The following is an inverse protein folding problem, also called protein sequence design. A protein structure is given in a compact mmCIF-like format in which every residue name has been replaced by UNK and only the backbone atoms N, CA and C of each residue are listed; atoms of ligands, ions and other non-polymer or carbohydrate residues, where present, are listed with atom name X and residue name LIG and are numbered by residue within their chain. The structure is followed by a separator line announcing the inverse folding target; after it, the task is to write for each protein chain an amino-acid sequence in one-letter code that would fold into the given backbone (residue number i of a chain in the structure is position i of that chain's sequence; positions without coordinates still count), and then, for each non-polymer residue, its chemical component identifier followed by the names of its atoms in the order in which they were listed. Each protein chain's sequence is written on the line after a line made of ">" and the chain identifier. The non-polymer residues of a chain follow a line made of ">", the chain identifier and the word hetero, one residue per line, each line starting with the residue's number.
data_IF_942604428731
#
_entry.id   IF_942604428731
#
_cell.length_a   1.000
_cell.length_b   1.000
_cell.length_c   1.000
_cell.angle_alpha   90.00
_cell.angle_beta   90.00
_cell.angle_gamma   90.00
#
_symmetry.space_group_name_H-M   'P 1'
#
loop_
_entity.id
_entity.type
_entity.pdbx_description
1 polymer ?
#
# COMPACT_ATOMS: atom_id res chain seq x y z
N UNK A 1 -2.87 -13.52 -1.94
CA UNK A 1 -3.83 -14.90 -2.17
C UNK A 1 -4.44 -14.56 -3.32
N UNK A 2 -5.48 -15.61 -3.84
CA UNK A 2 -6.13 -14.88 -5.06
C UNK A 2 -7.76 -14.55 -4.06
N UNK A 3 -8.69 -13.94 -4.73
CA UNK A 3 -9.71 -13.04 -4.33
C UNK A 3 -9.20 -11.79 -3.55
N UNK A 4 -10.68 -11.50 -3.01
CA UNK A 4 -10.31 -10.03 -2.13
C UNK A 4 -9.79 -9.95 -0.21
N UNK A 5 -8.73 -9.95 -0.27
CA UNK A 5 -8.19 -9.91 1.03
C UNK A 5 -7.92 -8.42 1.64
N UNK A 6 -8.52 -8.85 3.09
CA UNK A 6 -7.57 -7.72 4.09
C UNK A 6 -6.37 -7.67 5.02
N UNK A 7 -5.06 -7.62 4.65
CA UNK A 7 -4.15 -8.07 5.07
C UNK A 7 -3.33 -6.98 5.71
N UNK A 8 -2.74 -7.35 7.29
CA UNK A 8 -2.53 -6.54 8.22
C UNK A 8 -1.29 -6.78 8.65
N UNK A 9 -0.39 -6.04 8.56
CA UNK A 9 1.26 -6.53 9.17
C UNK A 9 1.29 -6.39 10.78
N UNK A 10 0.75 -5.39 11.18
CA UNK A 10 0.89 -4.53 12.64
C UNK A 10 2.20 -4.08 13.23
N UNK A 11 2.65 -4.18 14.43
CA UNK A 11 3.93 -3.93 14.66
C UNK A 11 5.06 -4.09 13.96
N UNK A 12 5.91 -3.45 13.55
CA UNK A 12 7.47 -4.27 13.26
C UNK A 12 7.66 -4.07 11.67
N UNK A 13 8.35 -4.51 11.72
CA UNK A 13 9.04 -4.48 9.80
C UNK A 13 8.10 -5.51 9.01
N UNK A 14 7.33 -5.22 8.26
CA UNK A 14 6.38 -6.44 7.67
C UNK A 14 6.74 -6.45 6.14
N UNK A 15 6.09 -7.52 5.22
CA UNK A 15 6.72 -7.83 4.15
C UNK A 15 4.60 -8.72 3.61
N UNK A 16 3.86 -7.87 2.91
CA UNK A 16 2.93 -8.26 2.66
C UNK A 16 2.67 -8.07 1.17
N UNK A 17 1.74 -9.08 0.72
CA UNK A 17 1.84 -9.29 -0.84
C UNK A 17 -0.13 -9.68 -0.64
N UNK A 18 -0.66 -8.79 -1.61
CA UNK A 18 -2.02 -9.01 -1.62
C UNK A 18 -2.59 -10.08 -2.96
N UNK A 19 -1.37 -10.16 -3.35
CA UNK A 19 -1.74 -11.29 -4.80
C UNK A 19 -3.03 -10.98 -6.11
N UNK A 20 -3.35 -11.43 -5.87
CA UNK A 20 -4.44 -11.08 -7.27
C UNK A 20 -6.01 -11.21 -6.53
N UNK A 21 -6.53 -9.83 -6.89
CA UNK A 21 -8.60 -9.40 -6.52
C UNK A 21 -8.32 -8.39 -6.23
N UNK A 22 -9.18 -7.46 -5.53
CA UNK A 22 -9.54 -6.46 -4.86
C UNK A 22 -8.57 -6.31 -3.44
N UNK A 23 -7.72 -6.08 -3.11
CA UNK A 23 -7.28 -6.26 -2.09
C UNK A 23 -6.97 -4.78 -1.26
N UNK A 24 -6.85 -4.80 0.43
CA UNK A 24 -6.71 -4.18 1.27
C UNK A 24 -5.31 -4.56 1.92
N UNK A 25 -3.95 -3.74 1.63
CA UNK A 25 -2.50 -3.91 2.80
C UNK A 25 -3.02 -2.91 3.40
N UNK A 26 -2.14 -3.18 4.97
CA UNK A 26 -2.03 -2.10 5.81
C UNK A 26 -0.91 -2.67 6.69
N UNK A 27 0.46 -1.87 6.35
CA UNK A 27 1.68 -2.30 7.05
C UNK A 27 1.56 -2.03 8.42
N UNK A 28 1.62 -1.02 9.04
CA UNK A 28 1.18 -0.24 10.38
C UNK A 28 2.29 0.45 10.86
N UNK A 29 2.84 0.70 11.98
CA UNK A 29 3.92 1.19 12.81
C UNK A 29 5.46 0.12 12.69
N UNK A 30 6.34 0.66 11.43
CA UNK A 30 7.65 0.32 11.07
C UNK A 30 7.76 0.32 9.97
N UNK A 31 8.89 -0.04 9.12
CA UNK A 31 9.72 0.38 7.75
C UNK A 31 8.70 -1.29 7.22
N UNK A 32 8.21 -0.88 6.46
CA UNK A 32 7.48 -1.90 5.54
C UNK A 32 7.52 -2.05 3.66
N UNK A 33 7.31 -3.24 3.58
CA UNK A 33 7.11 -3.62 2.11
C UNK A 33 6.02 -4.24 1.53
N UNK A 34 5.12 -3.42 0.97
CA UNK A 34 4.06 -3.53 0.50
C UNK A 34 3.11 -4.07 -0.58
N UNK A 35 3.05 -4.61 -1.31
CA UNK A 35 2.25 -4.95 -2.67
C UNK A 35 1.02 -5.08 -2.43
N UNK A 36 0.03 -4.36 -3.73
CA UNK A 36 -1.48 -4.56 -3.93
C UNK A 36 -1.26 -6.19 -4.84
N UNK A 37 -0.72 -5.89 -5.90
CA UNK A 37 -0.71 -7.23 -6.61
C UNK A 37 -1.48 -6.96 -7.92
N UNK A 38 -2.54 -7.57 -8.88
CA UNK A 38 -3.15 -7.68 -9.87
C UNK A 38 -4.44 -7.08 -9.31
N UNK A 39 -4.88 -5.90 -9.82
CA UNK A 39 -6.20 -6.10 -9.53
C UNK A 39 -6.27 -4.48 -9.18
N UNK A 40 -7.66 -3.87 -8.69
CA UNK A 40 -7.65 -2.35 -8.12
C UNK A 40 -7.56 -1.97 -6.52
N UNK A 41 -6.28 -1.65 -5.83
CA UNK A 41 -5.99 -2.64 -4.38
C UNK A 41 -6.00 -0.96 -3.66
N UNK A 42 -5.97 -1.00 -2.40
CA UNK A 42 -5.36 -0.31 -1.37
C UNK A 42 -4.15 -0.30 -0.62
N UNK A 43 -3.47 0.77 -0.87
CA UNK A 43 -2.09 -0.13 0.13
C UNK A 43 -2.12 1.03 0.85
N UNK A 44 -1.47 1.02 2.48
CA UNK A 44 -1.58 1.89 3.11
C UNK A 44 -0.44 1.66 4.77
N UNK A 45 0.60 2.20 4.41
CA UNK A 45 1.62 2.29 4.91
C UNK A 45 1.68 2.49 6.54
N UNK A 46 1.10 3.53 6.94
CA UNK A 46 1.05 4.27 8.25
C UNK A 46 2.71 5.19 8.55
N UNK A 47 2.94 4.33 9.47
CA UNK A 47 4.51 5.52 10.10
C UNK A 47 5.73 4.59 10.15
N UNK A 48 6.72 4.81 9.29
CA UNK A 48 8.12 3.98 9.48
C UNK A 48 8.34 4.80 7.70
N UNK A 49 9.94 4.28 7.27
CA UNK A 49 9.94 4.34 6.10
C UNK A 49 9.76 3.42 5.51
N UNK A 50 8.40 3.67 4.03
CA UNK A 50 7.69 2.39 4.00
C UNK A 50 7.74 2.46 2.41
N UNK A 51 7.85 1.17 1.93
CA UNK A 51 7.91 0.92 0.38
C UNK A 51 6.42 0.65 0.43
N UNK A 52 5.46 1.49 -1.07
CA UNK A 52 4.60 0.69 -1.59
C UNK A 52 4.45 0.40 -3.04
N UNK A 53 4.26 -1.08 -3.29
CA UNK A 53 3.70 -0.91 -4.51
C UNK A 53 2.56 -1.45 -4.69
N UNK A 54 1.69 -0.17 -5.54
CA UNK A 54 0.24 -1.07 -6.17
C UNK A 54 0.29 -2.00 -6.90
N UNK A 55 1.19 -2.40 -8.01
CA UNK A 55 1.01 -3.20 -8.69
C UNK A 55 0.91 -3.01 -10.36
N UNK A 56 -0.39 -4.11 -10.58
CA UNK A 56 -1.09 -3.93 -11.83
C UNK A 56 -2.82 -2.77 -11.66
N UNK A 57 -2.73 -2.19 -12.65
CA UNK A 57 -3.80 -1.42 -12.07
C UNK A 57 -3.91 0.00 -11.75
N UNK A 58 -4.86 0.48 -11.84
CA UNK A 58 -5.44 2.03 -11.05
C UNK A 58 -5.71 1.57 -9.51
N UNK A 59 -4.31 1.79 -8.58
CA UNK A 59 -3.99 1.14 -6.85
C UNK A 59 -3.92 2.56 -6.45
N UNK A 60 -4.46 2.31 -5.02
CA UNK A 60 -4.82 3.32 -4.45
C UNK A 60 -3.52 3.61 -2.97
N UNK A 61 -2.71 4.33 -2.99
CA UNK A 61 -1.72 3.89 -2.38
C UNK A 61 -1.51 5.49 -1.17
N UNK A 62 -2.15 5.09 0.23
CA UNK A 62 -1.67 6.62 1.39
C UNK A 62 -0.55 5.99 2.24
N UNK A 63 0.30 6.95 2.44
CA UNK A 63 1.19 6.93 3.86
C UNK A 63 1.20 8.14 4.70
N UNK A 64 2.04 7.84 5.55
CA UNK A 64 1.75 8.71 7.08
C UNK A 64 2.98 9.10 7.10
N UNK A 65 3.96 8.93 8.13
CA UNK A 65 4.79 10.04 8.51
C UNK A 65 6.16 8.78 8.62
N UNK A 66 7.31 9.76 7.54
CA UNK A 66 8.13 8.56 7.13
C UNK A 66 9.15 9.22 5.55
N UNK A 67 10.13 8.75 5.41
CA UNK A 67 10.67 8.93 4.22
C UNK A 67 10.26 7.85 3.03
N UNK A 68 9.44 7.59 2.17
CA UNK A 68 8.57 6.57 1.60
C UNK A 68 8.62 6.51 0.62
N UNK A 69 8.58 5.10 -0.31
CA UNK A 69 8.61 5.22 -1.67
C UNK A 69 7.37 4.82 -2.29
N UNK A 70 6.71 5.09 -3.46
CA UNK A 70 5.61 4.51 -4.38
C UNK A 70 5.83 4.15 -5.24
N UNK A 71 5.54 3.00 -5.79
CA UNK A 71 5.62 2.45 -7.09
C UNK A 71 4.35 1.99 -7.69
N UNK A 72 3.78 2.28 -9.23
CA UNK A 72 2.67 1.81 -9.34
C UNK A 72 2.06 1.83 -8.88
N UNK A 73 1.63 3.43 -8.34
CA UNK A 73 0.74 3.61 -7.42
C UNK A 73 -0.28 5.22 -7.63
N UNK A 74 -1.55 5.19 -7.73
CA UNK A 74 -2.03 6.63 -8.14
C UNK A 74 -2.26 7.20 -6.71
N UNK A 75 -0.96 8.46 -6.22
CA UNK A 75 -1.11 9.34 -5.22
C UNK A 75 -2.11 10.09 -5.76
N UNK A 76 -3.09 10.79 -5.11
CA UNK A 76 -3.74 11.91 -5.19
C UNK A 76 -2.69 12.94 -5.48
N UNK A 77 -2.83 13.68 -6.53
CA UNK A 77 -1.88 14.70 -6.86
C UNK A 77 -2.16 15.57 -6.09
N UNK A 78 -1.00 15.88 -5.13
CA UNK A 78 -1.11 17.83 -3.74
C UNK A 78 -1.29 18.72 -4.79
N UNK A 79 -3.08 18.82 -4.73
CA UNK A 79 -3.08 19.99 -5.22
C UNK A 79 -3.98 19.49 -6.46
N UNK A 80 -4.94 19.97 -6.65
CA UNK A 80 -5.50 20.83 -6.20
C UNK A 80 -6.84 20.89 -5.82
N UNK A 81 -7.29 21.46 -4.42
CA UNK A 81 -8.26 21.92 -3.99
C UNK A 81 -9.04 23.21 -5.11
N UNK A 82 -10.02 22.97 -5.30
CA UNK A 82 -10.61 23.76 -6.16
C UNK A 82 -11.52 24.85 -5.09
#
# INVERSE_FOLDING_TARGET
>A
GAGNDVLSGGEGNDTIDGGAGKDRVIGGPGNDDLRGGDDVDSVVGNTGDDRLDGGSADDFCIDGLGTNIFIACETFPAGTAS
#
